data_IF_807143870866
#
_entry.id   IF_807143870866
#
_cell.length_a   1.000
_cell.length_b   1.000
_cell.length_c   1.000
_cell.angle_alpha   90.00
_cell.angle_beta   90.00
_cell.angle_gamma   90.00
#
_symmetry.space_group_name_H-M   'P 1'
#
loop_
_entity.id
_entity.type
_entity.pdbx_description
1 polymer ?
#
# COMPACT_ATOMS: atom_id res chain seq x y z
N UNK A 1 7.32 7.39 -0.60
CA UNK A 1 6.41 7.90 -0.82
C UNK A 1 5.69 7.68 -2.34
N UNK A 2 4.94 7.22 -2.45
CA UNK A 2 4.25 5.83 -3.92
C UNK A 2 3.17 6.79 -4.71
N UNK A 3 3.34 7.30 -6.01
CA UNK A 3 2.47 7.89 -7.31
C UNK A 3 1.05 7.21 -6.78
N UNK A 4 -0.01 7.67 -7.31
CA UNK A 4 -1.34 6.85 -7.34
C UNK A 4 -1.62 5.77 -8.06
N UNK A 5 -2.16 5.31 -7.77
CA UNK A 5 -2.52 4.27 -8.64
C UNK A 5 -4.17 4.28 -9.21
N UNK A 6 -4.07 4.40 -10.24
CA UNK A 6 -5.30 4.45 -11.36
C UNK A 6 -6.45 3.29 -11.13
N UNK A 7 -7.24 3.62 -10.25
CA UNK A 7 -7.93 2.49 -9.78
C UNK A 7 -9.60 2.58 -10.28
N UNK A 8 -10.09 1.32 -10.56
CA UNK A 8 -11.57 1.77 -10.77
C UNK A 8 -12.09 0.51 -9.43
N UNK A 9 -13.63 0.80 -9.58
CA UNK A 9 -14.83 0.19 -9.07
C UNK A 9 -14.13 -1.49 -9.37
N UNK A 10 -13.94 -2.55 -8.68
CA UNK A 10 -14.23 -3.78 -9.29
C UNK A 10 -12.78 -4.05 -9.32
N UNK A 11 -11.65 -3.45 -9.54
CA UNK A 11 -10.40 -3.70 -9.86
C UNK A 11 -9.35 -4.51 -8.35
N UNK A 12 -9.07 -5.44 -9.03
CA UNK A 12 -7.96 -6.59 -8.13
C UNK A 12 -6.65 -5.68 -7.89
N UNK A 13 -6.52 -5.92 -6.76
CA UNK A 13 -5.32 -5.27 -6.10
C UNK A 13 -4.57 -6.71 -5.42
N UNK A 14 -3.20 -5.95 -5.40
CA UNK A 14 -2.50 -6.53 -4.29
C UNK A 14 -1.54 -5.49 -3.22
N UNK A 15 -2.04 -5.27 -1.73
CA UNK A 15 -1.46 -4.17 -1.00
C UNK A 15 -0.43 -5.16 0.10
N UNK A 16 1.02 -4.45 0.16
CA UNK A 16 1.73 -5.18 1.06
C UNK A 16 1.40 -3.46 2.06
N UNK A 17 1.60 -3.69 3.65
CA UNK A 17 1.90 -2.66 4.22
C UNK A 17 1.82 -3.15 5.43
N UNK A 18 1.76 -2.29 6.78
CA UNK A 18 1.46 -2.34 7.93
C UNK A 18 0.25 -2.42 8.17
N UNK A 19 -0.59 -3.30 9.39
CA UNK A 19 -1.53 -3.44 9.63
C UNK A 19 -1.76 -3.08 10.80
N UNK A 20 -2.71 -1.99 10.92
CA UNK A 20 -2.80 -1.35 12.42
C UNK A 20 -4.11 -1.45 12.60
N UNK A 21 -4.41 -2.17 13.98
CA UNK A 21 -5.94 -1.95 14.18
C UNK A 21 -6.34 -0.86 15.76
N UNK A 22 -7.74 -0.81 15.69
CA UNK A 22 -8.11 -0.40 17.34
C UNK A 22 -9.74 -0.78 17.19
N UNK A 23 -10.40 -0.22 17.75
CA UNK A 23 -12.12 -0.69 18.04
C UNK A 23 -12.89 -0.88 17.45
N UNK A 24 -12.77 0.23 15.75
CA UNK A 24 -12.97 0.90 14.70
C UNK A 24 -13.05 0.21 13.62
N UNK A 25 -11.86 -0.91 13.96
CA UNK A 25 -11.52 -1.83 12.73
C UNK A 25 -10.13 -1.47 12.44
N UNK A 26 -9.65 -2.27 11.38
CA UNK A 26 -8.44 -2.03 10.69
C UNK A 26 -7.93 -1.72 9.95
N UNK A 27 -6.70 -0.79 9.54
CA UNK A 27 -6.18 0.42 8.76
C UNK A 27 -4.90 -0.41 8.09
N UNK A 28 -4.73 -0.51 6.61
CA UNK A 28 -3.70 -0.82 6.54
C UNK A 28 -2.71 0.33 5.59
N UNK A 29 -1.28 1.04 6.39
CA UNK A 29 -1.17 2.03 6.19
C UNK A 29 0.52 1.53 5.09
N UNK A 30 1.27 2.54 5.16
CA UNK A 30 2.85 2.70 4.46
C UNK A 30 2.35 1.32 3.60
N UNK A 31 1.71 1.88 2.60
CA UNK A 31 1.81 0.96 1.25
C UNK A 31 2.87 1.20 0.34
N UNK A 32 3.59 2.38 0.85
CA UNK A 32 4.68 2.76 0.26
C UNK A 32 6.10 2.82 0.44
N UNK A 33 7.67 3.07 -0.21
CA UNK A 33 8.61 2.97 0.49
C UNK A 33 8.89 4.01 1.21
N UNK A 34 9.88 3.74 2.10
CA UNK A 34 10.43 4.77 3.12
C UNK A 34 11.32 5.54 2.71
N UNK A 35 11.22 6.67 2.24
CA UNK A 35 11.84 7.45 1.27
C UNK A 35 13.59 7.86 2.32
N UNK A 36 13.22 7.54 3.54
CA UNK A 36 14.37 7.41 4.46
C UNK A 36 15.52 6.02 5.04
N UNK A 37 14.21 5.12 4.19
CA UNK A 37 15.25 3.89 4.39
C UNK A 37 15.26 2.95 5.82
N UNK A 38 14.85 3.65 6.60
CA UNK A 38 14.85 3.19 8.26
C UNK A 38 13.77 2.05 8.23
N UNK A 39 12.80 1.62 7.37
CA UNK A 39 11.99 0.19 7.58
C UNK A 39 11.85 -0.38 5.85
N UNK A 40 11.31 -1.40 6.16
CA UNK A 40 10.74 -2.41 5.01
C UNK A 40 9.72 -1.39 4.43
N UNK A 41 9.20 -0.68 3.38
CA UNK A 41 8.03 -0.29 2.90
C UNK A 41 7.34 -1.09 2.59
N UNK A 42 6.08 -0.56 1.86
CA UNK A 42 5.04 -1.47 1.25
C UNK A 42 5.08 -0.95 0.23
N UNK A 43 3.84 -1.76 -0.57
CA UNK A 43 3.70 -1.05 -2.07
C UNK A 43 1.75 -1.69 -2.49
N UNK A 44 1.78 -1.13 -3.28
CA UNK A 44 0.70 -1.85 -4.23
C UNK A 44 0.78 -1.85 -5.53
N UNK A 45 0.67 -3.21 -6.07
CA UNK A 45 0.60 -4.13 -7.15
C UNK A 45 -0.78 -4.33 -8.18
N UNK A 46 -0.73 -3.31 -9.88
CA UNK A 46 -2.25 -2.98 -10.18
C UNK A 46 -1.61 -3.91 -11.38
N UNK A 47 -2.12 -4.94 -12.28
CA UNK A 47 -1.98 -4.59 -13.60
C UNK A 47 -0.45 -5.69 -13.84
N UNK A 48 -0.01 -5.78 -12.68
CA UNK A 48 1.36 -6.39 -12.73
C UNK A 48 2.41 -5.41 -12.60
N UNK A 49 2.03 -4.05 -12.32
CA UNK A 49 3.18 -2.95 -11.68
C UNK A 49 3.01 -3.09 -10.49
N UNK A 50 4.01 -2.47 -9.96
CA UNK A 50 4.42 -2.20 -8.43
C UNK A 50 4.28 -0.60 -8.44
N UNK A 51 3.80 -0.09 -7.66
CA UNK A 51 3.80 1.51 -7.13
C UNK A 51 4.69 1.29 -5.41
N UNK A 52 5.16 1.96 -5.08
CA UNK A 52 6.12 1.79 -3.81
C UNK A 52 6.54 3.43 -3.87
#
# INVERSE_FOLDING_TARGET
>A
LAPRVPLQEGDRVYVRGRYEWNNKGGVLHWTHHDPKGRRQGGWVRYQGKIYK
#
